data_IF_918322456365
#
_entry.id   IF_918322456365
#
_cell.length_a   1.000
_cell.length_b   1.000
_cell.length_c   1.000
_cell.angle_alpha   90.00
_cell.angle_beta   90.00
_cell.angle_gamma   90.00
#
_symmetry.space_group_name_H-M   'P 1'
#
loop_
_entity.id
_entity.type
_entity.pdbx_description
1 polymer ?
#
# COMPACT_ATOMS: atom_id res chain seq x y z
N UNK A 1 -9.99 -16.29 -22.15
CA UNK A 1 -9.82 -16.38 -20.45
C UNK A 1 -8.23 -15.51 -20.26
N UNK A 2 -8.24 -14.34 -19.25
CA UNK A 2 -6.65 -13.98 -19.35
C UNK A 2 -6.44 -14.83 -18.07
N UNK A 3 -5.30 -15.02 -18.76
CA UNK A 3 -4.57 -16.27 -17.74
C UNK A 3 -3.52 -15.55 -16.70
N UNK A 4 -3.58 -16.58 -15.31
CA UNK A 4 -2.47 -15.84 -14.43
C UNK A 4 -1.76 -16.21 -14.50
N UNK A 5 -0.76 -15.00 -14.91
CA UNK A 5 0.83 -14.50 -14.88
C UNK A 5 1.47 -14.96 -13.55
N UNK A 6 1.58 -16.64 -13.15
CA UNK A 6 1.90 -17.60 -12.40
C UNK A 6 3.36 -17.51 -12.00
N UNK A 7 4.08 -17.15 -11.45
CA UNK A 7 5.67 -17.32 -11.14
C UNK A 7 5.53 -18.38 -10.25
N UNK A 8 6.65 -19.56 -10.06
CA UNK A 8 6.96 -20.27 -9.44
C UNK A 8 8.55 -20.09 -8.45
N UNK A 9 8.78 -20.52 -7.41
CA UNK A 9 10.34 -20.24 -6.63
C UNK A 9 11.37 -21.05 -7.36
N UNK A 10 12.02 -20.34 -7.59
CA UNK A 10 13.41 -21.12 -8.53
C UNK A 10 13.77 -22.30 -7.56
N UNK A 11 13.55 -23.67 -8.50
CA UNK A 11 14.21 -24.86 -7.83
C UNK A 11 13.23 -25.92 -7.39
N UNK A 12 12.05 -25.19 -7.35
CA UNK A 12 10.86 -25.88 -7.41
C UNK A 12 11.07 -27.30 -7.98
N UNK A 13 10.99 -27.25 -9.44
CA UNK A 13 10.77 -28.04 -10.72
C UNK A 13 11.83 -29.23 -10.00
N UNK A 14 12.93 -29.04 -9.85
CA UNK A 14 13.62 -29.96 -9.53
C UNK A 14 13.60 -31.22 -8.43
N UNK A 15 12.08 -31.28 -7.31
CA UNK A 15 11.55 -32.12 -6.86
C UNK A 15 10.14 -33.04 -7.45
N UNK A 16 10.06 -32.36 -9.05
CA UNK A 16 8.82 -32.98 -9.62
C UNK A 16 9.10 -34.76 -9.43
N UNK A 17 10.60 -34.93 -10.19
CA UNK A 17 10.47 -36.47 -10.05
C UNK A 17 11.96 -36.62 -9.16
N UNK A 18 11.79 -36.00 -7.91
CA UNK A 18 12.95 -36.73 -6.88
C UNK A 18 12.22 -37.79 -6.40
N UNK A 19 12.95 -38.67 -5.79
CA UNK A 19 13.11 -39.95 -5.13
C UNK A 19 13.29 -39.34 -3.43
N UNK A 20 13.23 -38.12 -3.47
CA UNK A 20 13.28 -37.77 -1.55
C UNK A 20 13.02 -36.29 -1.68
N UNK A 21 11.98 -35.68 -0.41
CA UNK A 21 11.33 -34.58 -0.50
C UNK A 21 12.44 -33.68 -0.40
N UNK A 22 11.92 -32.32 -0.48
CA UNK A 22 13.07 -31.16 -0.26
C UNK A 22 13.59 -31.07 1.00
N UNK A 23 14.74 -30.96 1.46
CA UNK A 23 15.30 -30.77 2.37
C UNK A 23 15.10 -29.60 2.89
N UNK A 24 15.04 -29.17 4.34
CA UNK A 24 15.20 -27.87 5.25
C UNK A 24 15.88 -26.87 4.85
N UNK A 25 17.11 -27.16 4.45
CA UNK A 25 18.17 -26.32 3.83
C UNK A 25 17.82 -25.59 2.27
N UNK A 26 17.29 -26.45 1.67
CA UNK A 26 17.03 -25.88 0.03
C UNK A 26 15.20 -24.96 0.99
N UNK A 27 14.62 -25.14 1.22
CA UNK A 27 13.64 -24.06 1.60
C UNK A 27 13.83 -23.32 2.57
N UNK A 28 14.99 -23.56 3.26
CA UNK A 28 15.84 -22.14 4.06
C UNK A 28 16.38 -21.07 3.25
N UNK A 29 17.11 -21.68 1.95
CA UNK A 29 17.45 -20.79 0.36
C UNK A 29 16.95 -20.29 -0.07
N UNK A 30 15.21 -20.60 -0.11
CA UNK A 30 14.38 -20.16 -0.83
C UNK A 30 14.46 -18.26 -0.35
N UNK A 31 14.10 -17.29 -1.23
CA UNK A 31 14.41 -16.04 -1.19
C UNK A 31 13.37 -15.56 0.11
N UNK A 32 13.87 -14.62 0.87
CA UNK A 32 13.31 -14.03 2.07
C UNK A 32 11.97 -13.41 1.62
N UNK A 33 10.86 -13.42 1.99
CA UNK A 33 9.79 -12.60 1.41
C UNK A 33 10.13 -10.87 1.88
N UNK A 34 9.85 -9.96 1.08
CA UNK A 34 10.19 -8.82 1.32
C UNK A 34 8.45 -7.92 1.17
N UNK A 35 8.09 -7.20 1.74
CA UNK A 35 6.73 -6.40 1.71
C UNK A 35 6.50 -5.87 0.26
N UNK A 36 5.28 -6.91 -0.45
CA UNK A 36 5.17 -6.69 -1.99
C UNK A 36 3.46 -6.95 -1.71
N UNK A 37 2.81 -6.19 -2.85
CA UNK A 37 1.20 -6.72 -3.58
C UNK A 37 1.38 -7.46 -4.67
N UNK A 38 1.27 -8.90 -3.93
CA UNK A 38 1.15 -9.67 -4.68
C UNK A 38 -0.24 -10.76 -4.14
N UNK A 39 -1.22 -11.64 -5.09
CA UNK A 39 -1.21 -13.27 -4.38
C UNK A 39 -0.23 -13.91 -4.33
N UNK A 40 0.08 -14.79 -3.73
CA UNK A 40 0.90 -15.91 -3.87
C UNK A 40 0.28 -17.24 -2.30
N UNK A 41 1.50 -18.18 -2.43
CA UNK A 41 1.40 -19.50 -2.05
C UNK A 41 2.42 -18.95 -0.91
N UNK A 42 2.48 -18.88 0.40
CA UNK A 42 3.56 -18.75 0.89
C UNK A 42 3.88 -19.68 1.87
N UNK A 43 5.18 -19.72 2.33
CA UNK A 43 5.34 -20.79 3.73
C UNK A 43 6.20 -19.90 4.31
N UNK A 44 5.89 -20.42 5.77
CA UNK A 44 6.84 -19.91 6.68
C UNK A 44 7.08 -21.73 8.06
N UNK A 45 8.18 -20.92 8.32
CA UNK A 45 8.81 -22.09 8.57
C UNK A 45 9.44 -21.33 10.18
N UNK A 46 9.32 -22.14 11.16
CA UNK A 46 8.21 -21.90 12.62
C UNK A 46 9.98 -23.21 13.12
N UNK A 47 10.85 -22.16 13.81
CA UNK A 47 11.27 -22.68 15.16
C UNK A 47 11.47 -22.55 16.83
N UNK A 48 12.46 -23.70 17.35
CA UNK A 48 12.26 -23.37 18.78
C UNK A 48 13.03 -23.61 19.49
N UNK A 49 14.30 -23.43 20.29
CA UNK A 49 15.43 -24.09 20.28
C UNK A 49 15.11 -25.83 21.23
N UNK A 50 16.24 -26.41 20.98
CA UNK A 50 16.05 -27.72 20.80
C UNK A 50 14.74 -28.46 20.55
N UNK A 51 13.57 -27.65 20.06
CA UNK A 51 12.25 -28.29 19.11
C UNK A 51 12.77 -28.88 17.91
N UNK A 52 11.47 -29.72 17.29
CA UNK A 52 11.37 -29.95 15.81
C UNK A 52 11.20 -28.74 15.13
N UNK A 53 11.08 -28.57 14.18
CA UNK A 53 11.29 -27.28 12.47
C UNK A 53 9.95 -27.57 12.20
N UNK A 54 8.99 -26.87 12.56
CA UNK A 54 7.41 -26.59 12.05
C UNK A 54 7.06 -25.54 10.98
N UNK A 55 6.35 -26.37 9.68
CA UNK A 55 6.35 -25.27 8.76
C UNK A 55 4.34 -25.54 8.78
N UNK A 56 4.07 -24.31 8.05
CA UNK A 56 2.96 -23.52 7.45
C UNK A 56 2.79 -22.94 5.76
N UNK A 57 1.95 -23.70 5.75
CA UNK A 57 1.59 -23.25 4.00
C UNK A 57 -0.09 -22.14 4.00
N UNK A 58 0.00 -21.54 3.25
CA UNK A 58 -0.86 -20.69 3.09
C UNK A 58 -1.18 -20.01 2.26
N UNK A 59 -2.44 -19.41 1.31
CA UNK A 59 -2.72 -18.58 0.40
C UNK A 59 -2.90 -16.99 0.78
N UNK A 60 -2.56 -16.18 0.11
CA UNK A 60 -2.78 -14.48 0.95
C UNK A 60 -3.65 -14.44 -0.87
N UNK A 61 -5.00 -14.16 -0.94
CA UNK A 61 -5.69 -14.00 -2.01
C UNK A 61 -6.17 -12.85 -1.75
N UNK A 62 -6.12 -12.08 -0.81
CA UNK A 62 -6.74 -10.53 -0.59
C UNK A 62 -6.69 -9.28 -1.73
N UNK A 63 -7.82 -9.54 -2.86
CA UNK A 63 -7.86 -8.77 -3.55
C UNK A 63 -7.73 -7.01 -3.63
N UNK A 64 -7.40 -6.45 -2.33
CA UNK A 64 -6.57 -4.75 -1.88
C UNK A 64 -5.19 -4.91 -2.17
N UNK A 65 -4.45 -5.98 -1.32
CA UNK A 65 -3.39 -6.20 0.01
C UNK A 65 -2.72 -7.00 -0.50
N UNK A 66 -3.13 -7.95 -1.31
CA UNK A 66 -2.14 -9.48 -1.24
C UNK A 66 -2.30 -10.10 -0.30
N UNK A 67 -0.84 -10.85 -0.47
CA UNK A 67 0.23 -10.64 0.61
C UNK A 67 0.61 -9.94 1.94
N UNK A 68 0.21 -8.68 1.61
CA UNK A 68 0.83 -7.81 2.52
C UNK A 68 0.00 -7.76 3.92
N UNK A 69 -1.36 -7.82 3.44
CA UNK A 69 -2.84 -7.99 4.98
C UNK A 69 -2.11 -9.26 5.46
N UNK A 70 -2.19 -10.48 4.74
CA UNK A 70 -2.16 -11.50 5.49
C UNK A 70 -0.87 -12.01 6.18
N UNK A 71 0.76 -11.00 5.90
CA UNK A 71 1.72 -11.47 6.37
C UNK A 71 2.16 -10.30 7.41
N UNK A 72 0.92 -9.25 7.31
CA UNK A 72 1.15 -8.18 8.33
C UNK A 72 0.64 -8.89 9.76
N UNK A 73 -0.44 -9.48 9.30
CA UNK A 73 -1.48 -10.53 10.50
C UNK A 73 -0.27 -11.35 11.36
N UNK A 74 0.52 -12.03 10.43
CA UNK A 74 1.16 -12.89 11.37
C UNK A 74 2.47 -12.25 12.41
N UNK A 75 3.03 -11.14 11.44
CA UNK A 75 3.85 -10.21 11.92
C UNK A 75 3.18 -9.93 13.41
N UNK A 76 2.39 -9.04 13.46
CA UNK A 76 1.45 -8.64 14.63
C UNK A 76 0.79 -10.00 15.45
N UNK A 77 0.96 -10.90 15.40
CA UNK A 77 0.02 -11.61 16.22
C UNK A 77 -1.23 -12.04 15.88
N UNK A 78 -1.39 -11.54 14.33
CA UNK A 78 -3.48 -11.13 15.16
C UNK A 78 -4.05 -12.15 13.29
N UNK A 79 -4.79 -13.01 14.18
CA UNK A 79 -5.83 -13.59 12.77
C UNK A 79 -5.31 -14.49 12.49
N UNK A 80 -4.24 -15.48 13.33
CA UNK A 80 -3.74 -16.51 13.16
C UNK A 80 -3.98 -17.74 12.90
N UNK A 81 -3.67 -18.60 12.22
CA UNK A 81 -4.29 -19.91 11.91
C UNK A 81 -4.04 -20.48 13.33
N UNK A 82 -4.88 -21.53 13.87
CA UNK A 82 -4.86 -22.17 15.18
C UNK A 82 -3.73 -22.50 15.44
N UNK A 83 -3.23 -23.20 14.93
CA UNK A 83 -1.88 -24.63 15.22
C UNK A 83 -0.51 -23.53 15.15
N UNK A 84 -0.76 -22.54 14.54
CA UNK A 84 0.47 -21.63 14.46
C UNK A 84 -0.06 -20.94 15.48
N UNK A 85 -0.99 -20.18 16.07
CA UNK A 85 -0.93 -19.52 17.46
C UNK A 85 -0.13 -20.64 18.24
N UNK A 86 -0.68 -21.85 18.39
CA UNK A 86 -0.53 -22.54 19.58
C UNK A 86 0.98 -22.98 19.23
N UNK A 87 1.88 -22.87 18.39
CA UNK A 87 3.52 -22.96 18.13
C UNK A 87 3.87 -21.82 18.76
N UNK A 88 3.25 -20.68 18.74
CA UNK A 88 4.27 -19.62 18.96
C UNK A 88 3.43 -19.83 20.28
N UNK A 89 2.62 -19.68 20.55
CA UNK A 89 2.20 -19.85 22.44
C UNK A 89 3.29 -20.76 23.36
N UNK A 90 3.90 -21.56 22.53
CA UNK A 90 4.86 -22.49 23.14
C UNK A 90 6.55 -22.42 22.95
N UNK A 91 6.57 -20.68 22.25
CA UNK A 91 8.04 -20.25 21.81
C UNK A 91 8.42 -20.65 20.76
N UNK A 92 7.55 -21.13 19.72
CA UNK A 92 7.81 -20.96 18.45
C UNK A 92 8.30 -19.64 17.86
N UNK A 93 8.93 -19.17 16.80
CA UNK A 93 9.05 -18.32 16.44
C UNK A 93 9.12 -18.32 14.77
N UNK A 94 8.26 -17.26 14.00
CA UNK A 94 8.86 -17.52 12.49
C UNK A 94 9.97 -16.92 11.96
N UNK A 95 11.22 -18.02 11.42
CA UNK A 95 12.62 -17.30 11.45
C UNK A 95 12.67 -17.58 10.16
N UNK A 96 11.81 -18.33 8.99
CA UNK A 96 11.68 -18.01 7.17
C UNK A 96 10.61 -18.17 6.96
N UNK A 97 10.13 -16.96 6.15
CA UNK A 97 9.24 -16.53 5.16
C UNK A 97 9.53 -16.52 3.94
N UNK A 98 9.01 -17.43 2.89
CA UNK A 98 9.46 -17.44 1.58
C UNK A 98 7.46 -17.59 0.69
N UNK A 99 7.60 -16.85 -0.49
CA UNK A 99 6.56 -17.10 -1.73
C UNK A 99 7.15 -18.15 -2.45
N UNK A 100 6.65 -19.92 -2.59
CA UNK A 100 6.06 -20.89 -3.39
C UNK A 100 5.57 -19.87 -4.85
N UNK A 101 4.56 -19.85 -5.01
CA UNK A 101 4.24 -19.92 -6.14
C UNK A 101 3.55 -17.73 -5.77
N UNK A 102 3.62 -16.93 -7.08
CA UNK A 102 2.83 -15.42 -6.86
C UNK A 102 2.51 -15.36 -8.20
N UNK A 103 1.45 -14.15 -8.14
CA UNK A 103 1.12 -13.38 -9.19
C UNK A 103 0.97 -11.81 -8.66
N UNK A 104 0.52 -10.87 -10.18
CA UNK A 104 0.10 -9.70 -9.56
C UNK A 104 -1.82 -9.98 -9.44
N UNK A 105 -2.03 -9.02 -8.42
CA UNK A 105 -3.34 -9.41 -8.02
C UNK A 105 -4.36 -9.29 -9.22
N UNK A 106 -5.22 -10.09 -10.01
CA UNK A 106 -5.88 -10.35 -10.95
C UNK A 106 -7.10 -8.81 -10.79
N UNK A 107 -7.61 -8.59 -11.77
CA UNK A 107 -8.38 -7.75 -11.92
C UNK A 107 -9.53 -8.19 -11.49
N UNK A 108 -10.40 -7.43 -10.78
CA UNK A 108 -11.58 -8.24 -10.12
C UNK A 108 -12.87 -9.21 -10.71
N UNK A 109 -12.85 -8.43 -12.08
CA UNK A 109 -13.73 -9.87 -13.01
C UNK A 109 -12.76 -11.22 -13.11
N UNK A 110 -11.41 -11.66 -12.62
CA UNK A 110 -10.72 -12.73 -12.55
C UNK A 110 -10.40 -13.26 -10.91
N UNK A 111 -11.11 -12.00 -9.90
CA UNK A 111 -10.55 -12.67 -8.98
C UNK A 111 -11.41 -14.08 -8.31
N UNK A 112 -12.35 -14.00 -8.41
CA UNK A 112 -12.95 -15.71 -8.40
C UNK A 112 -12.55 -16.48 -9.00
N UNK A 113 -12.08 -16.75 -9.97
CA UNK A 113 -11.24 -17.79 -10.76
C UNK A 113 -9.95 -18.17 -10.33
N UNK A 114 -9.54 -16.86 -10.22
CA UNK A 114 -8.11 -16.94 -9.31
C UNK A 114 -7.82 -17.58 -8.18
N UNK A 115 -9.24 -17.22 -7.31
CA UNK A 115 -9.15 -17.82 -5.93
C UNK A 115 -8.72 -19.54 -5.96
N UNK A 116 -9.73 -20.07 -6.77
CA UNK A 116 -9.86 -21.54 -6.86
C UNK A 116 -8.62 -22.08 -7.67
N UNK A 117 -7.89 -21.54 -8.03
CA UNK A 117 -6.33 -21.57 -8.61
C UNK A 117 -5.75 -21.72 -7.53
N UNK A 118 -5.47 -20.50 -6.84
CA UNK A 118 -4.79 -20.51 -5.74
C UNK A 118 -5.26 -21.62 -4.54
N UNK A 119 -6.59 -21.77 -4.11
CA UNK A 119 -6.80 -22.99 -3.60
C UNK A 119 -6.19 -24.01 -3.92
N UNK A 120 -6.54 -24.71 -5.31
CA UNK A 120 -5.73 -25.87 -5.92
C UNK A 120 -4.47 -26.11 -5.44
N UNK A 121 -3.81 -24.53 -5.99
CA UNK A 121 -2.40 -24.47 -5.87
C UNK A 121 -1.97 -24.65 -4.09
N UNK A 122 -2.54 -24.31 -3.37
CA UNK A 122 -2.49 -24.42 -1.42
C UNK A 122 -2.49 -25.63 -1.38
N UNK A 123 -2.94 -26.09 -1.85
CA UNK A 123 -3.38 -28.13 -1.73
C UNK A 123 -2.79 -28.91 -2.17
N UNK A 124 -2.33 -28.79 -3.52
CA UNK A 124 -1.09 -29.16 -4.11
C UNK A 124 0.23 -29.29 -3.42
N UNK A 125 0.51 -27.58 -3.11
CA UNK A 125 2.28 -27.38 -2.11
C UNK A 125 1.72 -28.19 -0.61
N UNK A 126 0.72 -28.07 -0.05
CA UNK A 126 0.19 -28.28 1.13
C UNK A 126 1.09 -30.00 1.41
N UNK A 127 0.76 -31.03 -0.37
CA UNK A 127 0.92 -32.57 -0.55
C UNK A 127 2.04 -32.67 -0.43
N UNK A 128 2.67 -31.55 -1.49
CA UNK A 128 4.09 -31.51 -1.98
C UNK A 128 5.20 -31.36 -0.57
N UNK A 129 4.49 -30.33 0.29
CA UNK A 129 5.55 -30.59 1.42
C UNK A 129 5.23 -30.83 3.30
N UNK A 130 3.97 -31.51 2.66
CA UNK A 130 2.95 -32.48 3.57
C UNK A 130 2.78 -31.28 5.14
N UNK A 131 2.42 -30.54 4.77
CA UNK A 131 2.50 -29.14 5.36
C UNK A 131 1.56 -29.39 6.85
N UNK A 132 0.78 -30.60 6.70
CA UNK A 132 -0.49 -30.80 7.81
C UNK A 132 0.17 -31.39 8.98
N UNK A 133 -0.80 -31.31 10.11
CA UNK A 133 -0.42 -31.18 11.48
C UNK A 133 -0.19 -32.83 12.18
N UNK A 134 -0.60 -33.71 11.49
CA UNK A 134 -0.96 -35.01 11.38
C UNK A 134 0.12 -35.89 10.66
N UNK A 135 0.80 -36.41 10.69
CA UNK A 135 1.41 -37.28 9.69
C UNK A 135 0.66 -38.75 9.80
N UNK A 136 -0.55 -39.25 10.53
CA UNK A 136 -1.21 -40.35 10.10
C UNK A 136 -2.63 -39.95 9.69
N UNK A 137 -2.82 -38.72 9.09
CA UNK A 137 -4.62 -38.49 8.88
C UNK A 137 -3.94 -38.15 7.43
N UNK A 138 -4.93 -38.63 6.57
CA UNK A 138 -5.06 -38.11 5.12
C UNK A 138 -5.47 -36.67 4.51
N UNK A 139 -6.09 -36.23 5.23
CA UNK A 139 -6.65 -34.75 5.28
C UNK A 139 -7.41 -34.66 3.79
N UNK A 140 -7.29 -35.86 2.74
CA UNK A 140 -7.45 -36.29 1.27
C UNK A 140 -6.55 -35.54 0.76
N UNK A 141 -5.33 -35.33 1.00
CA UNK A 141 -4.30 -35.13 0.20
C UNK A 141 -3.02 -36.42 0.18
N UNK A 142 -3.01 -37.56 1.08
CA UNK A 142 -2.38 -37.94 1.36
C UNK A 142 -1.82 -39.18 0.14
N UNK A 143 -3.23 -39.32 -1.06
CA UNK A 143 -2.78 -40.37 -2.12
C UNK A 143 -2.13 -39.52 -3.39
N UNK A 144 -1.66 -37.74 -2.77
CA UNK A 144 -1.11 -36.64 -3.88
C UNK A 144 0.05 -36.06 -3.12
N UNK A 145 0.70 -36.87 -1.53
CA UNK A 145 2.23 -36.85 -0.94
C UNK A 145 2.62 -37.47 -2.04
N UNK A 146 4.14 -37.16 -2.74
CA UNK A 146 4.38 -37.97 -3.45
C UNK A 146 5.58 -39.08 -2.85
N UNK A 147 6.01 -38.28 -0.90
CA UNK A 147 6.89 -39.66 -0.15
C UNK A 147 6.17 -39.70 0.88
N UNK A 148 7.68 -40.81 1.44
CA UNK A 148 6.51 -40.88 3.00
C UNK A 148 6.91 -39.77 4.16
N UNK A 149 5.60 -39.94 4.66
CA UNK A 149 5.43 -38.86 5.50
C UNK A 149 6.62 -38.56 6.46
N UNK A 150 7.23 -39.39 6.76
CA UNK A 150 7.89 -39.53 7.92
C UNK A 150 9.44 -39.37 7.04
N UNK A 151 9.22 -39.12 6.05
CA UNK A 151 10.53 -38.64 5.67
C UNK A 151 10.88 -37.14 5.43
N UNK A 152 10.34 -36.27 5.81
CA UNK A 152 10.28 -35.13 6.12
C UNK A 152 11.16 -34.61 7.33
N UNK A 153 11.62 -33.49 7.25
CA UNK A 153 12.47 -33.21 8.47
C UNK A 153 12.05 -31.82 9.62
N UNK A 154 10.53 -31.78 9.04
CA UNK A 154 9.75 -30.67 10.08
C UNK A 154 8.39 -31.61 10.46
N UNK A 155 7.42 -31.18 10.95
CA UNK A 155 6.43 -31.18 11.34
C UNK A 155 5.60 -29.90 10.47
N UNK A 156 4.06 -30.55 10.20
CA UNK A 156 3.16 -29.50 9.80
C UNK A 156 2.32 -28.75 11.07
N UNK A 157 1.64 -27.67 10.45
CA UNK A 157 0.69 -27.08 11.36
C UNK A 157 -0.64 -26.18 10.47
N UNK A 158 -0.70 -27.07 9.49
CA UNK A 158 -2.09 -27.18 8.79
C UNK A 158 -3.00 -28.37 9.17
N UNK A 159 -4.50 -27.44 10.06
CA UNK A 159 -5.46 -28.18 10.40
C UNK A 159 -6.67 -29.04 9.61
N UNK A 160 -6.48 -28.14 8.68
CA UNK A 160 -7.44 -28.76 7.27
C UNK A 160 -7.22 -28.79 6.07
N UNK A 161 -7.50 -29.30 4.97
CA UNK A 161 -7.03 -29.24 3.18
C UNK A 161 -7.87 -27.93 2.95
N UNK A 162 -6.90 -27.31 2.08
CA UNK A 162 -7.82 -25.92 1.50
C UNK A 162 -8.69 -26.43 0.39
N UNK A 163 -8.75 -27.76 0.00
CA UNK A 163 -10.27 -27.70 -0.64
C UNK A 163 -11.48 -27.97 0.21
N UNK A 164 -11.55 -28.47 1.36
CA UNK A 164 -12.65 -28.15 2.58
C UNK A 164 -12.84 -26.40 2.52
N UNK A 165 -12.39 -25.65 1.63
CA UNK A 165 -12.86 -24.50 1.69
C UNK A 165 -13.40 -23.85 0.83
N UNK A 166 -14.26 -23.11 1.03
CA UNK A 166 -15.06 -22.66 -0.13
C UNK A 166 -14.85 -20.96 -0.75
N UNK A 167 -14.94 -21.60 -2.14
CA UNK A 167 -14.27 -20.03 -2.73
C UNK A 167 -14.92 -19.12 -3.25
N UNK A 168 -14.84 -18.08 -2.40
CA UNK A 168 -15.21 -16.78 -1.73
C UNK A 168 -15.52 -16.23 -3.25
N UNK A 169 -16.44 -15.64 -3.85
CA UNK A 169 -17.00 -14.90 -5.25
C UNK A 169 -18.15 -15.77 -5.96
N UNK A 170 -18.67 -14.96 -6.70
CA UNK A 170 -20.06 -15.64 -7.89
C UNK A 170 -18.87 -16.10 -8.97
N UNK A 171 -19.08 -17.63 -9.27
CA UNK A 171 -18.46 -17.72 -10.62
C UNK A 171 -19.31 -17.67 -11.55
N UNK A 172 -20.64 -17.61 -11.58
CA UNK A 172 -21.43 -18.20 -12.81
C UNK A 172 -21.88 -16.10 -13.35
N UNK A 173 -21.24 -15.38 -12.42
CA UNK A 173 -21.22 -13.78 -13.12
C UNK A 173 -19.90 -14.33 -14.08
N UNK A 174 -20.43 -13.30 -15.24
CA UNK A 174 -18.86 -12.88 -16.16
C UNK A 174 -18.07 -12.00 -15.72
N UNK A 175 -17.10 -11.55 -16.42
CA UNK A 175 -15.63 -10.85 -16.09
C UNK A 175 -16.14 -9.48 -15.33
N UNK A 176 -16.82 -8.67 -16.89
CA UNK A 176 -17.57 -7.46 -16.80
C UNK A 176 -18.50 -7.55 -15.68
N UNK A 177 -19.50 -8.26 -15.71
CA UNK A 177 -20.41 -8.33 -14.01
C UNK A 177 -19.42 -7.92 -12.83
N UNK A 178 -18.97 -9.09 -12.64
CA UNK A 178 -17.83 -9.27 -11.45
C UNK A 178 -16.78 -8.15 -11.46
N UNK A 179 -16.92 -7.59 -12.75
CA UNK A 179 -15.88 -5.92 -12.36
C UNK A 179 -16.62 -4.50 -12.42
N UNK A 180 -18.25 -4.83 -12.44
CA UNK A 180 -19.27 -3.82 -12.16
C UNK A 180 -19.93 -3.69 -10.58
N UNK A 181 -19.85 -5.34 -10.69
CA UNK A 181 -20.28 -5.72 -8.96
C UNK A 181 -19.03 -4.58 -8.19
N UNK A 182 -17.43 -4.90 -8.28
CA UNK A 182 -16.51 -4.74 -7.58
C UNK A 182 -16.29 -3.03 -7.24
N UNK A 183 -17.08 -2.21 -8.64
CA UNK A 183 -16.74 -1.11 -8.89
C UNK A 183 -17.69 -0.26 -7.45
N UNK A 184 -19.18 -0.85 -7.91
CA UNK A 184 -20.29 -0.99 -6.76
C UNK A 184 -19.81 -0.94 -5.29
N UNK A 185 -19.39 -1.96 -4.87
CA UNK A 185 -18.92 -2.71 -3.80
C UNK A 185 -17.63 -1.64 -2.77
N UNK A 186 -16.89 -1.06 -3.97
CA UNK A 186 -15.88 -0.20 -3.64
C UNK A 186 -16.41 1.24 -3.45
N UNK A 187 -17.21 1.98 -4.34
CA UNK A 187 -17.90 3.14 -3.72
C UNK A 187 -18.83 3.29 -2.76
N UNK A 188 -19.89 1.66 -1.92
CA UNK A 188 -20.14 1.36 -1.25
C UNK A 188 -19.00 1.55 0.07
N UNK A 189 -18.32 1.08 0.13
CA UNK A 189 -17.28 0.51 1.02
C UNK A 189 -16.65 2.17 1.16
N UNK A 190 -16.51 2.67 0.01
CA UNK A 190 -15.44 4.14 0.57
C UNK A 190 -16.74 4.93 1.26
N UNK A 191 -17.60 4.83 0.74
CA UNK A 191 -19.14 5.61 1.07
C UNK A 191 -19.52 5.32 2.80
N UNK A 192 -19.23 4.28 3.19
CA UNK A 192 -19.69 3.75 4.86
C UNK A 192 -17.97 3.84 5.29
N UNK A 193 -16.87 4.21 4.53
CA UNK A 193 -15.78 4.72 5.44
C UNK A 193 -15.92 6.59 5.42
N UNK A 194 -16.14 6.90 4.57
CA UNK A 194 -16.46 8.46 4.89
C UNK A 194 -17.21 8.98 6.18
N UNK A 195 -18.30 8.02 5.83
CA UNK A 195 -19.62 8.13 7.32
C UNK A 195 -18.89 8.07 8.38
N UNK A 196 -18.36 6.42 8.52
CA UNK A 196 -17.57 6.87 10.01
C UNK A 196 -16.62 7.03 10.05
N UNK A 197 -15.79 7.29 9.34
CA UNK A 197 -14.48 8.88 9.10
C UNK A 197 -15.19 10.17 9.72
N UNK A 198 -16.29 10.24 9.33
CA UNK A 198 -17.11 11.45 9.68
C UNK A 198 -17.62 11.33 11.59
N UNK A 199 -18.43 10.23 11.41
CA UNK A 199 -18.72 10.12 13.19
C UNK A 199 -17.44 9.97 14.05
N UNK A 200 -16.67 9.11 13.93
CA UNK A 200 -15.43 9.34 14.21
C UNK A 200 -14.79 10.69 14.82
N UNK A 201 -14.57 11.20 14.05
CA UNK A 201 -14.33 12.93 14.38
C UNK A 201 -14.75 13.60 15.08
N UNK A 202 -16.08 13.21 15.58
CA UNK A 202 -16.77 13.64 16.63
C UNK A 202 -16.66 13.42 17.71
N UNK A 203 -15.91 12.36 18.17
CA UNK A 203 -15.20 11.67 19.19
C UNK A 203 -14.53 12.26 19.96
N UNK A 204 -14.68 13.31 21.40
CA UNK A 204 -13.84 13.52 21.90
C UNK A 204 -11.91 12.74 21.89
N UNK A 205 -11.99 11.34 22.21
CA UNK A 205 -11.23 10.82 22.54
C UNK A 205 -10.63 11.14 21.03
N UNK A 206 -11.05 11.09 19.93
CA UNK A 206 -10.36 11.11 18.80
C UNK A 206 -9.80 12.50 17.95
N UNK A 207 -10.17 13.42 18.84
CA UNK A 207 -10.02 14.66 18.73
C UNK A 207 -8.66 14.97 19.45
N UNK A 208 -9.06 14.24 21.32
CA UNK A 208 -7.84 14.54 21.74
C UNK A 208 -6.70 13.66 20.76
N UNK A 209 -6.72 12.99 20.29
CA UNK A 209 -5.70 11.57 20.16
C UNK A 209 -4.85 11.82 18.41
N UNK A 210 -5.83 12.62 17.89
CA UNK A 210 -5.67 13.54 16.72
C UNK A 210 -5.04 14.68 16.74
N UNK A 211 -4.77 15.18 17.89
CA UNK A 211 -4.19 16.59 18.28
C UNK A 211 -2.87 16.26 18.73
N UNK A 212 -2.64 15.15 19.52
CA UNK A 212 -1.73 14.47 20.15
C UNK A 212 -0.50 14.05 19.32
N UNK A 213 -1.06 13.63 18.18
CA UNK A 213 -0.57 12.73 17.12
C UNK A 213 0.02 14.22 15.90
N UNK A 214 -0.71 15.00 15.73
CA UNK A 214 -0.56 16.14 14.95
C UNK A 214 0.82 16.88 15.70
N UNK A 215 0.91 16.86 17.20
CA UNK A 215 1.75 18.00 18.20
C UNK A 215 3.17 17.13 17.97
N UNK A 216 3.11 15.60 17.82
CA UNK A 216 4.40 14.71 17.73
C UNK A 216 4.99 15.01 16.49
N UNK A 217 3.98 14.97 15.21
CA UNK A 217 4.47 15.37 13.53
C UNK A 217 4.78 16.67 13.28
N UNK A 218 4.67 17.79 14.17
CA UNK A 218 4.73 19.03 14.18
C UNK A 218 5.98 19.23 13.55
N UNK A 219 7.24 18.64 14.15
CA UNK A 219 8.60 18.65 14.17
C UNK A 219 9.08 18.50 12.46
N UNK A 220 8.46 16.99 12.54
CA UNK A 220 9.53 16.55 11.34
C UNK A 220 8.53 17.03 10.06
N UNK A 221 7.55 17.44 10.25
CA UNK A 221 6.95 18.46 9.08
C UNK A 221 7.40 19.49 8.80
N UNK A 222 7.92 20.03 10.07
CA UNK A 222 8.03 21.99 9.80
C UNK A 222 9.49 21.18 8.82
N UNK A 223 10.48 20.24 9.52
CA UNK A 223 12.19 20.03 9.01
C UNK A 223 12.41 20.10 7.32
N UNK A 224 10.81 19.23 7.04
CA UNK A 224 11.04 18.71 5.93
C UNK A 224 10.17 19.65 4.60
N UNK A 225 9.42 20.64 5.41
CA UNK A 225 9.16 22.15 4.89
C UNK A 225 9.94 23.09 4.34
N UNK A 226 10.97 23.32 5.32
CA UNK A 226 12.43 23.86 5.54
C UNK A 226 13.47 23.43 4.59
N UNK A 227 13.80 22.29 4.30
CA UNK A 227 14.40 21.51 3.43
C UNK A 227 13.42 21.71 1.78
N UNK A 228 12.46 21.62 2.23
CA UNK A 228 11.59 21.55 0.17
C UNK A 228 11.50 22.74 -0.18
N UNK A 229 11.89 24.17 1.00
CA UNK A 229 12.30 25.70 0.23
C UNK A 229 13.39 25.59 0.77
N UNK A 230 14.24 25.36 1.13
CA UNK A 230 15.89 25.47 0.95
C UNK A 230 16.21 24.81 -0.63
N UNK A 231 15.49 24.03 -0.82
CA UNK A 231 16.04 22.81 -1.81
C UNK A 231 15.88 24.11 -3.32
N UNK A 232 15.35 25.10 -2.78
CA UNK A 232 14.39 26.05 -3.90
C UNK A 232 13.69 25.45 -4.92
N UNK A 233 13.23 23.79 -5.09
CA UNK A 233 12.89 23.32 -6.60
C UNK A 233 11.59 23.95 -6.89
N UNK A 234 10.45 24.75 -5.95
CA UNK A 234 9.76 25.49 -6.16
C UNK A 234 9.74 26.95 -6.47
N UNK A 235 9.94 27.46 -7.05
CA UNK A 235 10.35 29.09 -7.33
C UNK A 235 9.83 29.48 -7.74
N UNK A 236 9.12 30.84 -7.30
CA UNK A 236 8.21 32.03 -7.90
C UNK A 236 9.12 33.19 -8.78
N UNK A 237 9.52 33.31 -9.84
CA UNK A 237 10.65 34.39 -10.31
C UNK A 237 9.45 35.77 -10.02
N UNK A 238 8.60 36.02 -10.49
CA UNK A 238 8.23 37.10 -10.58
C UNK A 238 8.29 37.81 -9.11
N UNK A 239 8.09 36.92 -7.89
CA UNK A 239 7.70 37.26 -6.67
C UNK A 239 9.27 37.11 -6.02
N UNK A 240 10.08 36.02 -6.48
CA UNK A 240 11.71 36.47 -5.62
C UNK A 240 11.12 35.22 -4.33
N UNK A 241 10.27 34.63 -4.28
CA UNK A 241 10.10 33.04 -2.85
C UNK A 241 10.32 32.15 -3.41
N UNK A 242 10.84 30.90 -2.17
CA UNK A 242 10.89 29.58 -2.64
C UNK A 242 9.24 29.26 -2.12
N UNK A 243 8.46 28.54 -2.61
CA UNK A 243 7.56 28.10 -2.34
C UNK A 243 7.41 26.59 -2.05
N UNK A 244 6.71 25.48 -1.30
CA UNK A 244 6.95 24.61 -0.45
C UNK A 244 6.58 23.20 -1.50
N UNK A 245 6.10 23.40 -2.65
CA UNK A 245 5.78 22.39 -3.23
C UNK A 245 4.73 23.05 -4.48
N UNK A 246 4.74 22.31 -5.66
CA UNK A 246 4.11 22.77 -6.76
C UNK A 246 2.88 23.73 -7.07
N UNK A 247 1.76 22.75 -5.89
CA UNK A 247 0.75 23.20 -5.57
C UNK A 247 0.86 24.43 -4.66
N UNK A 248 1.37 24.97 -3.85
CA UNK A 248 1.70 26.26 -3.36
C UNK A 248 2.23 27.19 -4.52
N UNK A 249 3.21 27.13 -5.01
CA UNK A 249 3.17 27.72 -6.46
C UNK A 249 2.57 27.82 -7.35
N UNK A 250 1.56 27.40 -8.01
CA UNK A 250 0.41 27.22 -8.45
C UNK A 250 -0.71 28.10 -7.75
N UNK A 251 -0.66 27.55 -6.20
CA UNK A 251 -1.73 29.03 -5.62
C UNK A 251 -1.16 30.40 -5.28
N UNK A 252 0.06 30.46 -5.06
CA UNK A 252 1.12 31.45 -5.50
C UNK A 252 0.47 32.74 -6.69
N UNK A 253 0.93 31.59 -7.85
CA UNK A 253 0.77 32.60 -8.90
C UNK A 253 -0.29 33.33 -9.40
N UNK A 254 -1.56 32.17 -8.70
CA UNK A 254 -2.90 33.07 -8.65
C UNK A 254 -3.53 34.00 -7.39
N UNK A 255 -2.44 34.31 -6.83
CA UNK A 255 -2.56 35.62 -5.90
C UNK A 255 -2.77 37.02 -6.44
N UNK A 256 -3.69 37.37 -5.72
CA UNK A 256 -4.17 39.06 -6.35
C UNK A 256 -2.64 39.69 -6.43
N UNK A 257 -2.16 39.41 -5.60
CA UNK A 257 -0.32 40.69 -5.56
C UNK A 257 0.29 39.65 -6.19
N UNK A 258 0.48 38.63 -6.56
CA UNK A 258 1.13 38.43 -7.58
C UNK A 258 1.13 38.37 -9.08
N UNK A 259 -0.33 38.48 -9.44
CA UNK A 259 -0.74 39.14 -10.51
C UNK A 259 -0.77 40.43 -10.77
N UNK A 260 -1.24 41.57 -9.50
CA UNK A 260 -0.96 42.78 -9.60
C UNK A 260 0.47 43.31 -10.11
N UNK A 261 1.75 42.48 -9.48
CA UNK A 261 3.14 42.28 -9.76
C UNK A 261 3.36 41.77 -11.24
N UNK A 262 2.91 41.32 -11.64
CA UNK A 262 2.48 40.69 -13.17
C UNK A 262 2.49 41.48 -13.86
N UNK A 263 1.24 42.50 -13.53
CA UNK A 263 1.20 43.90 -14.03
C UNK A 263 1.10 44.61 -14.07
N UNK A 264 2.14 45.01 -12.98
CA UNK A 264 2.65 46.40 -12.35
C UNK A 264 2.16 47.38 -11.61
N UNK A 265 1.08 47.03 -10.84
CA UNK A 265 0.12 47.54 -10.28
C UNK A 265 0.03 47.15 -8.72
N UNK A 266 0.61 47.95 -7.86
CA UNK A 266 0.76 47.10 -5.81
C UNK A 266 0.58 48.77 -5.64
N UNK A 267 -0.82 49.11 -5.57
CA UNK A 267 -1.23 50.34 -4.36
C UNK A 267 -2.73 50.78 -5.03
N UNK A 268 -3.12 51.64 -4.21
CA UNK A 268 -4.81 52.43 -4.12
C UNK A 268 -4.48 53.28 -5.23
N UNK A 269 -3.60 53.98 -5.56
CA UNK A 269 -3.12 54.72 -6.97
C UNK A 269 -2.40 54.61 -7.54
N UNK A 270 -3.07 54.06 -8.57
CA UNK A 270 -2.23 53.49 -9.53
C UNK A 270 -2.17 54.58 -10.76
N UNK A 271 -1.16 54.99 -11.04
CA UNK A 271 -0.71 55.59 -12.42
C UNK A 271 -0.26 54.74 -13.37
N UNK A 272 -1.13 54.24 -14.55
CA UNK A 272 -0.84 53.14 -14.85
C UNK A 272 0.74 53.54 -16.12
N UNK A 273 0.41 55.21 -16.58
CA UNK A 273 1.34 55.60 -17.65
C UNK A 273 3.07 55.81 -16.64
N UNK A 274 2.96 55.85 -15.34
CA UNK A 274 4.17 55.92 -14.28
C UNK A 274 4.48 54.42 -14.01
N UNK A 275 3.26 53.45 -14.10
CA UNK A 275 3.30 52.43 -13.35
C UNK A 275 3.20 52.54 -11.74
N UNK A 276 2.79 53.86 -10.73
CA UNK A 276 2.83 53.70 -9.88
C UNK A 276 1.43 53.04 -8.77
N UNK A 277 1.89 52.73 -8.08
CA UNK A 277 0.63 52.73 -7.13
C UNK A 277 1.22 52.59 -5.62
N UNK A 278 0.05 53.18 -4.90
CA UNK A 278 0.46 53.48 -3.51
C UNK A 278 -1.34 53.72 -2.66
N UNK A 279 -1.08 53.48 -1.52
CA UNK A 279 -2.33 53.07 -0.71
C UNK A 279 -3.00 54.00 0.58
N UNK A 280 -2.29 55.30 0.01
CA UNK A 280 -2.17 56.87 0.23
C UNK A 280 -2.71 57.58 -0.42
N UNK A 281 -3.49 58.53 -0.14
CA UNK A 281 -4.42 59.28 -0.96
C UNK A 281 -3.09 60.54 -0.89
N UNK A 282 -3.16 61.14 0.39
CA UNK A 282 -2.35 61.51 0.53
C UNK A 282 -0.86 61.50 -0.09
N UNK A 283 -0.40 60.52 -0.54
CA UNK A 283 0.64 60.21 -1.31
C UNK A 283 0.51 59.94 -2.90
N UNK A 284 -1.16 59.57 -3.27
CA UNK A 284 -1.14 59.83 -4.65
C UNK A 284 -1.39 61.12 -5.11
N UNK A 285 -2.57 61.88 -4.17
CA UNK A 285 -2.61 63.47 -4.83
C UNK A 285 -1.35 64.27 -5.26
N UNK A 286 -0.31 63.76 -4.36
CA UNK A 286 1.38 64.18 -4.55
C UNK A 286 1.85 63.45 -5.15
N UNK A 287 1.94 62.27 -5.74
CA UNK A 287 1.97 61.70 -6.91
C UNK A 287 2.14 62.50 -7.98
N UNK A 288 0.18 62.79 -8.49
CA UNK A 288 0.05 63.71 -9.53
C UNK A 288 0.25 64.72 -9.66
N UNK A 289 0.48 65.45 -8.55
CA UNK A 289 1.06 67.15 -8.87
C UNK A 289 2.57 66.97 -9.01
N UNK A 290 3.18 66.02 -9.34
CA UNK A 290 4.61 66.33 -9.85
C UNK A 290 4.72 66.48 -11.16
N UNK A 291 5.63 67.56 -11.26
CA UNK A 291 5.87 67.85 -12.85
C UNK A 291 6.68 66.91 -13.59
N UNK A 292 6.66 65.42 -12.99
CA UNK A 292 7.02 64.25 -13.38
C UNK A 292 5.72 63.21 -14.13
N UNK A 293 4.58 63.41 -13.45
CA UNK A 293 3.46 62.60 -13.93
C UNK A 293 2.55 63.52 -14.52
N UNK A 294 3.02 64.93 -14.84
CA UNK A 294 2.59 65.79 -16.26
C UNK A 294 3.17 65.42 -17.34
N UNK A 295 4.90 65.41 -17.56
CA UNK A 295 5.43 65.06 -18.41
C UNK A 295 5.09 63.88 -18.94
N UNK A 296 4.56 63.01 -18.44
CA UNK A 296 4.55 61.48 -18.84
C UNK A 296 3.30 61.47 -19.03
N UNK A 297 2.58 61.73 -18.90
CA UNK A 297 0.66 61.79 -19.17
C UNK A 297 0.55 62.49 -20.79
N UNK A 298 1.75 63.49 -20.91
CA UNK A 298 1.87 64.37 -22.27
C UNK A 298 2.39 63.14 -23.28
N UNK A 299 3.19 62.46 -22.68
CA UNK A 299 3.77 61.71 -23.86
C UNK A 299 2.96 60.33 -23.80
N UNK A 300 2.50 60.08 -23.17
CA UNK A 300 1.15 58.82 -23.67
C UNK A 300 0.48 59.67 -23.89
N UNK A 301 0.22 60.29 -24.66
CA UNK A 301 -1.12 61.18 -25.82
C UNK A 301 -0.25 61.40 -26.39
N UNK A 302 0.52 60.88 -27.23
CA UNK A 302 1.08 61.17 -28.51
C UNK A 302 1.19 59.67 -29.17
#
# INVERSE_FOLDING_TARGET
>A
MNRLDITFADGLQQYSDSVTPPSLDFVMSLPLYVRIKLWAIYLHVLQRSGGETLVYIGSATNAKYGTWSRLESYRKGEALPQYVKQAMDQGYTITHTTLLAYCKIPSAGNVACGRAVFVAMEAAFSAIFWSMRRRDRSYGLAASCPWPREAYEWGGLCGHSPLDEGIHGDLELSPEELEEVAKTVRANQNARSKVKMAANRQKPEWQARDTELRKQRAPALKSTREERKASQKFWCTTCNIPCRDSTDLAKHNKKRRHLKKLKGLMGTYVCKPCAFSHDSRQKWDKHCTTPKHERNIAAAAQ
#
